data_IF_462417185328
#
_entry.id   IF_462417185328
#
_cell.length_a   1.000
_cell.length_b   1.000
_cell.length_c   1.000
_cell.angle_alpha   90.00
_cell.angle_beta   90.00
_cell.angle_gamma   90.00
#
_symmetry.space_group_name_H-M   'P 1'
#
loop_
_entity.id
_entity.type
_entity.pdbx_description
1 polymer ?
#
# COMPACT_ATOMS: atom_id res chain seq x y z
N UNK A 1 45.06 24.49 5.03
CA UNK A 1 43.83 24.12 5.51
C UNK A 1 43.31 23.37 4.44
N UNK A 2 43.38 22.24 3.86
CA UNK A 2 42.35 21.49 2.77
C UNK A 2 43.14 20.41 2.68
N UNK A 3 42.10 18.70 2.84
CA UNK A 3 42.29 17.94 2.66
C UNK A 3 40.66 17.69 2.43
N UNK A 4 40.74 17.55 1.25
CA UNK A 4 39.19 16.61 0.22
C UNK A 4 39.88 15.62 -0.33
N UNK A 5 39.19 14.52 -0.53
CA UNK A 5 39.72 13.29 -1.37
C UNK A 5 40.40 12.44 -0.84
N UNK A 6 39.70 11.14 -0.03
CA UNK A 6 39.52 9.84 -1.35
C UNK A 6 38.26 8.92 -0.56
N UNK A 7 37.50 9.01 -1.33
CA UNK A 7 35.94 8.44 -1.14
C UNK A 7 35.33 7.51 -2.56
N UNK A 8 36.06 8.01 -3.18
CA UNK A 8 36.04 7.05 -4.80
C UNK A 8 36.42 5.40 -4.91
N UNK A 9 37.43 5.09 -4.18
CA UNK A 9 38.27 3.75 -4.75
C UNK A 9 37.84 2.83 -3.95
N UNK A 10 36.54 2.81 -2.90
CA UNK A 10 36.15 1.82 -2.06
C UNK A 10 34.73 0.95 -2.56
N UNK A 11 34.28 1.85 -3.75
CA UNK A 11 33.22 0.96 -4.39
C UNK A 11 32.95 0.19 -5.06
N UNK A 12 34.55 -0.01 -6.24
CA UNK A 12 34.56 -1.01 -7.13
C UNK A 12 34.79 -2.62 -6.32
N UNK A 13 36.12 -2.16 -5.06
CA UNK A 13 36.20 -3.74 -4.29
C UNK A 13 34.59 -4.05 -3.85
N UNK A 14 34.07 -3.23 -3.61
CA UNK A 14 32.96 -4.20 -3.10
C UNK A 14 31.72 -4.94 -3.54
N UNK A 15 31.57 -4.94 -4.96
CA UNK A 15 30.92 -5.54 -6.02
C UNK A 15 31.44 -7.07 -6.39
N UNK A 16 33.08 -6.75 -6.80
CA UNK A 16 33.57 -8.38 -6.60
C UNK A 16 33.46 -9.18 -5.60
N UNK A 17 33.20 -8.54 -4.49
CA UNK A 17 33.01 -9.14 -3.11
C UNK A 17 31.89 -9.68 -2.36
N UNK A 18 30.91 -9.18 -3.95
CA UNK A 18 29.38 -10.13 -3.16
C UNK A 18 28.94 -11.08 -4.34
N UNK A 19 29.72 -11.77 -4.95
CA UNK A 19 29.90 -12.98 -5.83
C UNK A 19 29.81 -14.51 -4.77
N UNK A 20 28.81 -14.26 -3.95
CA UNK A 20 28.85 -15.58 -3.39
C UNK A 20 28.97 -17.27 -3.83
N UNK A 21 28.67 -17.12 -5.16
CA UNK A 21 28.36 -18.50 -6.72
C UNK A 21 29.81 -18.98 -6.80
N UNK A 22 30.33 -18.43 -6.81
CA UNK A 22 31.90 -18.33 -7.28
C UNK A 22 32.32 -19.05 -6.23
N UNK A 23 32.31 -19.32 -4.49
CA UNK A 23 32.97 -19.30 -3.70
C UNK A 23 32.76 -20.90 -3.19
N UNK A 24 33.93 -21.34 -3.46
CA UNK A 24 34.19 -23.12 -3.00
C UNK A 24 33.99 -23.23 -1.20
N UNK A 25 34.75 -22.46 -0.77
CA UNK A 25 34.64 -23.11 0.81
C UNK A 25 33.63 -22.64 1.12
N UNK A 26 32.63 -22.99 1.90
CA UNK A 26 31.34 -23.13 2.58
C UNK A 26 31.21 -21.91 3.31
N UNK A 27 32.17 -21.99 4.26
CA UNK A 27 32.52 -20.57 5.79
C UNK A 27 32.39 -19.55 4.36
N UNK A 28 33.07 -19.07 4.03
CA UNK A 28 33.40 -17.79 3.43
C UNK A 28 32.17 -17.80 2.50
N UNK A 29 31.54 -17.99 1.73
CA UNK A 29 30.08 -18.28 1.37
C UNK A 29 29.38 -17.73 2.34
N UNK A 30 29.00 -18.15 3.33
CA UNK A 30 28.08 -17.71 4.58
C UNK A 30 28.37 -16.26 5.06
N UNK A 31 29.24 -16.21 4.77
CA UNK A 31 29.99 -14.63 5.24
C UNK A 31 29.04 -13.71 4.62
N UNK A 32 29.31 -13.96 3.11
CA UNK A 32 29.64 -13.34 2.11
C UNK A 32 27.64 -12.73 2.42
N UNK A 33 27.14 -14.19 2.23
CA UNK A 33 25.82 -13.86 2.36
C UNK A 33 25.03 -13.05 3.28
N UNK A 34 25.63 -13.15 4.61
CA UNK A 34 24.92 -12.43 5.60
C UNK A 34 25.25 -10.83 5.41
N UNK A 35 26.55 -10.69 5.48
CA UNK A 35 26.79 -9.44 4.42
C UNK A 35 25.72 -8.80 3.68
N UNK A 36 25.57 -9.41 2.37
CA UNK A 36 24.35 -9.48 1.48
C UNK A 36 22.69 -9.27 2.09
N UNK A 37 23.00 -10.06 2.83
CA UNK A 37 21.29 -10.24 3.95
C UNK A 37 21.13 -8.84 4.67
N UNK A 38 22.21 -8.51 5.40
CA UNK A 38 22.30 -7.51 6.08
C UNK A 38 22.31 -6.20 5.54
N UNK A 39 22.83 -5.92 4.13
CA UNK A 39 22.63 -4.66 3.23
C UNK A 39 21.70 -4.53 2.88
N UNK A 40 20.67 -5.46 2.64
CA UNK A 40 19.30 -6.08 1.72
C UNK A 40 18.44 -5.65 3.22
N UNK A 41 18.71 -6.16 4.14
CA UNK A 41 17.52 -5.70 5.70
C UNK A 41 17.99 -3.85 5.94
N UNK A 42 18.83 -3.32 5.83
CA UNK A 42 19.09 -1.89 6.12
C UNK A 42 18.31 -1.20 5.04
N UNK A 43 18.25 -1.59 3.83
CA UNK A 43 18.12 -1.13 2.85
C UNK A 43 16.40 -0.95 2.53
N UNK A 44 15.80 -2.05 3.12
CA UNK A 44 14.14 -2.28 3.25
C UNK A 44 14.24 -1.25 4.50
N UNK A 45 14.55 -1.48 5.23
CA UNK A 45 14.40 -0.54 7.05
C UNK A 45 14.25 0.92 6.21
N UNK A 46 15.65 1.28 5.62
CA UNK A 46 15.65 3.00 5.08
C UNK A 46 13.88 2.95 3.98
N UNK A 47 13.74 2.17 3.23
CA UNK A 47 12.68 2.23 2.39
C UNK A 47 11.41 2.30 2.96
N UNK A 48 11.03 1.64 4.18
CA UNK A 48 9.75 1.00 4.67
C UNK A 48 9.80 2.63 5.22
N UNK A 49 10.92 3.11 6.24
CA UNK A 49 10.60 4.47 6.72
C UNK A 49 10.24 5.69 5.50
N UNK A 50 11.04 5.68 4.53
CA UNK A 50 10.65 7.03 3.40
C UNK A 50 9.15 6.23 2.54
N UNK A 51 8.64 5.35 2.68
CA UNK A 51 7.70 4.67 2.21
C UNK A 51 5.86 5.08 2.95
N UNK A 52 6.23 4.51 4.18
CA UNK A 52 5.79 5.13 5.34
C UNK A 52 5.72 7.04 5.73
N UNK A 53 6.90 7.44 5.34
CA UNK A 53 6.97 9.45 5.26
C UNK A 53 6.08 9.60 4.05
N UNK A 54 6.11 8.99 2.67
CA UNK A 54 5.25 9.46 1.45
C UNK A 54 4.10 9.33 1.63
N UNK A 55 3.69 8.16 2.05
CA UNK A 55 2.52 7.59 2.78
C UNK A 55 1.63 8.64 3.11
N UNK A 56 2.42 9.17 4.50
CA UNK A 56 1.56 10.24 5.42
C UNK A 56 1.66 11.52 5.08
N UNK A 57 2.53 11.87 4.18
CA UNK A 57 2.38 13.34 3.39
C UNK A 57 1.42 13.19 2.40
N UNK A 58 1.45 12.35 1.46
CA UNK A 58 0.57 11.75 0.27
C UNK A 58 -0.89 12.08 1.28
N UNK A 59 -1.27 11.17 2.18
CA UNK A 59 -2.31 11.19 2.70
C UNK A 59 -3.15 12.42 3.58
N UNK A 60 -2.12 13.52 3.97
CA UNK A 60 -2.23 14.74 4.37
C UNK A 60 -2.74 15.55 3.48
N UNK A 61 -2.00 15.95 1.81
CA UNK A 61 -2.46 16.15 0.94
C UNK A 61 -3.78 15.84 0.01
N UNK A 62 -3.89 14.42 -0.25
CA UNK A 62 -4.93 13.99 -0.48
C UNK A 62 -6.29 13.90 -0.14
N UNK A 63 -6.27 14.53 0.96
CA UNK A 63 -7.34 15.12 1.74
C UNK A 63 -8.03 16.51 0.98
N UNK A 64 -7.32 17.06 0.07
CA UNK A 64 -7.74 18.16 -0.79
C UNK A 64 -7.60 18.19 -2.08
N UNK A 65 -6.46 16.92 -2.82
CA UNK A 65 -6.55 17.14 -4.26
C UNK A 65 -7.60 16.12 -4.68
N UNK A 66 -8.41 15.08 -4.03
CA UNK A 66 -9.92 14.50 -4.90
C UNK A 66 -10.54 15.34 -4.37
N UNK A 67 -11.10 15.86 -3.91
CA UNK A 67 -12.31 16.93 -3.46
C UNK A 67 -12.61 17.74 -4.50
N UNK A 68 -13.88 17.61 -4.90
CA UNK A 68 -14.31 18.55 -5.96
C UNK A 68 -14.89 19.97 -5.44
N UNK A 69 -14.30 20.69 -5.92
CA UNK A 69 -13.87 22.17 -6.02
C UNK A 69 -15.11 22.70 -5.22
N UNK A 70 -15.29 22.99 -4.35
CA UNK A 70 -16.87 24.05 -4.10
C UNK A 70 -16.90 25.63 -5.01
N UNK A 71 -18.29 25.55 -5.44
CA UNK A 71 -18.74 26.52 -6.30
C UNK A 71 -17.97 28.09 -5.67
N UNK A 72 -17.95 28.39 -4.66
CA UNK A 72 -17.33 29.47 -3.63
C UNK A 72 -15.70 29.60 -3.66
N UNK A 73 -15.10 28.54 -3.56
CA UNK A 73 -13.74 28.39 -3.57
C UNK A 73 -12.85 28.76 -5.21
N UNK A 74 -13.60 28.36 -6.55
CA UNK A 74 -13.29 28.72 -7.51
C UNK A 74 -13.48 30.66 -7.95
N UNK A 75 -12.20 31.37 -8.08
CA UNK A 75 -12.11 32.46 -8.56
C UNK A 75 -12.71 32.63 -9.79
N UNK A 76 -13.60 33.66 -9.92
CA UNK A 76 -14.55 33.57 -10.87
C UNK A 76 -14.13 35.33 -11.60
N UNK A 77 -12.34 35.19 -11.54
CA UNK A 77 -11.79 36.62 -12.39
C UNK A 77 -12.33 36.35 -13.97
N UNK A 78 -13.03 36.69 -14.02
CA UNK A 78 -13.74 36.49 -15.65
C UNK A 78 -12.55 37.42 -16.53
N UNK A 79 -11.43 36.67 -16.55
CA UNK A 79 -10.68 37.37 -18.72
C UNK A 79 -11.96 37.62 -19.33
N UNK A 80 -12.40 38.89 -19.25
CA UNK A 80 -13.69 39.04 -20.18
C UNK A 80 -12.99 40.10 -21.17
N UNK A 81 -11.89 39.36 -21.71
CA UNK A 81 -11.05 40.25 -22.98
C UNK A 81 -11.12 39.04 -24.07
N UNK A 82 -12.04 37.66 -24.11
CA UNK A 82 -12.33 37.23 -25.35
C UNK A 82 -13.97 37.48 -25.87
N UNK A 83 -13.47 37.94 -27.27
CA UNK A 83 -15.00 38.82 -27.80
C UNK A 83 -16.58 37.25 -27.87
N UNK A 84 -15.99 36.17 -27.67
CA UNK A 84 -17.32 35.24 -27.11
C UNK A 84 -18.11 35.21 -25.71
N UNK A 85 -16.77 35.38 -24.88
CA UNK A 85 -17.57 35.59 -23.60
C UNK A 85 -16.27 34.05 -22.76
N UNK A 86 -15.67 34.26 -21.71
CA UNK A 86 -14.99 32.79 -21.28
C UNK A 86 -16.39 32.36 -20.28
N UNK A 87 -15.94 31.37 -20.71
CA UNK A 87 -16.83 29.98 -19.79
C UNK A 87 -16.64 30.10 -18.12
N UNK A 88 -17.80 30.40 -17.49
CA UNK A 88 -17.87 30.25 -16.32
C UNK A 88 -17.92 29.13 -15.28
N UNK A 89 -16.51 28.81 -15.03
CA UNK A 89 -16.51 27.28 -14.17
C UNK A 89 -17.30 27.50 -12.93
N UNK A 90 -17.28 28.42 -12.06
CA UNK A 90 -18.34 28.48 -11.20
C UNK A 90 -19.91 28.12 -11.76
N UNK A 91 -20.45 29.02 -12.39
CA UNK A 91 -21.63 28.81 -12.77
C UNK A 91 -21.68 27.31 -13.64
N UNK A 92 -21.14 26.59 -13.76
CA UNK A 92 -21.02 25.23 -14.52
C UNK A 92 -20.81 23.87 -13.11
N UNK A 93 -20.02 24.45 -11.95
CA UNK A 93 -19.95 23.51 -11.05
C UNK A 93 -21.37 23.72 -10.00
N UNK A 94 -21.30 24.89 -9.70
CA UNK A 94 -23.23 25.20 -9.31
C UNK A 94 -24.13 24.76 -10.03
N UNK A 95 -24.52 25.02 -11.32
CA UNK A 95 -25.76 23.93 -11.80
C UNK A 95 -25.25 22.32 -11.60
N UNK A 96 -23.80 22.31 -11.96
CA UNK A 96 -23.85 20.45 -11.71
C UNK A 96 -24.05 19.69 -10.43
N UNK A 97 -23.78 20.52 -9.31
CA UNK A 97 -24.00 20.15 -8.29
C UNK A 97 -26.12 20.37 -7.37
N UNK A 98 -26.50 21.50 -8.34
CA UNK A 98 -27.54 21.38 -8.25
C UNK A 98 -28.62 20.01 -8.59
N UNK A 99 -28.20 19.87 -9.79
CA UNK A 99 -28.41 18.52 -10.40
C UNK A 99 -28.38 17.14 -10.16
N UNK A 100 -27.10 17.49 -9.27
CA UNK A 100 -26.68 16.08 -8.46
C UNK A 100 -27.91 15.84 -7.74
N UNK A 101 -28.03 17.13 -6.63
CA UNK A 101 -28.42 16.66 -5.20
C UNK A 101 -29.97 16.32 -5.53
N UNK A 102 -30.56 16.68 -6.59
CA UNK A 102 -31.81 16.37 -7.18
C UNK A 102 -31.67 14.77 -7.36
N UNK A 103 -30.78 14.29 -8.23
CA UNK A 103 -30.95 13.25 -8.71
C UNK A 103 -30.55 11.72 -7.61
N UNK A 104 -29.46 12.74 -6.55
CA UNK A 104 -29.81 11.61 -5.33
C UNK A 104 -30.83 11.58 -4.55
N UNK A 105 -31.31 12.69 -4.20
CA UNK A 105 -32.77 12.38 -3.37
C UNK A 105 -33.88 11.60 -4.23
N UNK A 106 -33.55 11.74 -5.52
CA UNK A 106 -34.80 10.90 -6.95
C UNK A 106 -34.41 9.51 -6.35
N UNK A 107 -32.99 9.13 -6.15
CA UNK A 107 -32.58 7.91 -6.14
C UNK A 107 -32.47 7.11 -4.78
N UNK A 108 -32.60 7.87 -3.27
CA UNK A 108 -32.71 8.08 -2.43
C UNK A 108 -34.05 7.48 -1.87
N UNK A 109 -34.99 8.71 -2.75
CA UNK A 109 -36.85 7.88 -2.57
C UNK A 109 -37.02 6.33 -3.36
N UNK A 110 -36.12 6.01 -4.60
CA UNK A 110 -36.41 5.00 -4.97
C UNK A 110 -35.68 3.43 -4.60
N UNK A 111 -34.52 4.18 -3.57
CA UNK A 111 -34.17 3.13 -2.58
C UNK A 111 -34.61 2.82 -1.34
N UNK A 112 -35.22 3.87 -1.11
CA UNK A 112 -36.09 3.29 0.01
C UNK A 112 -37.24 2.96 0.08
N UNK A 113 -38.01 3.15 -1.10
CA UNK A 113 -39.02 2.11 -1.76
C UNK A 113 -39.38 0.63 -2.27
N UNK A 114 -37.80 0.28 -2.58
CA UNK A 114 -37.81 -0.96 -2.46
C UNK A 114 -37.42 -1.80 -1.27
N UNK A 115 -36.80 -1.06 -0.36
CA UNK A 115 -36.26 -1.83 0.99
C UNK A 115 -37.38 -2.39 1.92
N UNK A 116 -38.49 -2.21 1.50
CA UNK A 116 -39.81 -2.71 2.03
C UNK A 116 -40.70 -4.24 2.14
N UNK A 117 -39.77 -5.00 1.33
CA UNK A 117 -40.24 -6.24 1.58
C UNK A 117 -38.81 -7.08 0.93
N UNK A 118 -38.04 -8.43 1.34
CA UNK A 118 -37.82 -9.27 1.26
C UNK A 118 -36.80 -10.07 2.03
N UNK A 119 -37.61 -11.10 2.72
CA UNK A 119 -37.43 -11.72 3.70
C UNK A 119 -37.11 -13.36 2.88
N UNK A 120 -35.40 -12.87 2.43
CA UNK A 120 -34.88 -14.57 1.81
C UNK A 120 -33.38 -14.51 2.30
N UNK A 121 -33.35 -15.52 3.09
CA UNK A 121 -32.20 -16.40 3.31
C UNK A 121 -30.77 -16.13 2.70
N UNK A 122 -30.08 -15.55 2.42
CA UNK A 122 -29.05 -14.78 1.39
C UNK A 122 -27.66 -14.76 2.26
N UNK A 123 -27.29 -14.55 3.44
CA UNK A 123 -26.25 -14.05 3.81
C UNK A 123 -25.37 -14.75 4.90
N UNK A 124 -25.70 -16.13 4.63
CA UNK A 124 -25.12 -17.28 5.61
C UNK A 124 -24.07 -18.30 4.72
N UNK A 125 -23.09 -17.81 3.81
CA UNK A 125 -22.82 -18.69 3.21
C UNK A 125 -20.90 -18.36 3.42
N UNK A 126 -20.75 -17.38 4.20
CA UNK A 126 -19.01 -17.19 4.06
C UNK A 126 -18.38 -17.45 5.63
N UNK A 127 -18.81 -18.08 6.11
CA UNK A 127 -18.48 -18.39 7.81
C UNK A 127 -17.48 -19.79 7.90
N UNK A 128 -17.25 -20.35 6.90
CA UNK A 128 -16.91 -21.90 6.87
C UNK A 128 -15.10 -22.04 6.17
N UNK A 129 -14.74 -20.81 5.79
CA UNK A 129 -13.03 -20.98 5.81
C UNK A 129 -12.46 -20.24 6.00
N UNK A 130 -12.83 -19.60 7.44
CA UNK A 130 -11.95 -18.89 8.22
C UNK A 130 -11.54 -20.29 9.58
N UNK A 131 -12.12 -21.58 9.63
CA UNK A 131 -11.51 -22.38 10.86
C UNK A 131 -10.86 -23.29 10.16
N UNK A 132 -10.23 -22.97 8.62
CA UNK A 132 -9.49 -24.37 8.47
C UNK A 132 -8.11 -24.12 8.76
N UNK A 133 -7.38 -25.37 9.61
CA UNK A 133 -6.13 -25.71 10.66
C UNK A 133 -5.09 -24.88 9.34
N UNK A 134 -3.92 -24.19 9.76
CA UNK A 134 -2.67 -23.96 9.05
C UNK A 134 -2.29 -24.91 8.81
N UNK A 135 -1.76 -25.87 7.26
CA UNK A 135 -0.99 -26.61 6.52
C UNK A 135 0.22 -27.61 7.40
N UNK A 136 0.99 -25.97 8.35
CA UNK A 136 2.07 -26.16 8.61
C UNK A 136 2.18 -27.15 10.17
N UNK A 137 0.74 -27.38 10.59
CA UNK A 137 0.63 -27.83 12.10
C UNK A 137 1.09 -29.42 11.91
N UNK A 138 1.11 -29.96 11.18
CA UNK A 138 1.49 -31.54 10.51
C UNK A 138 2.53 -32.19 10.77
N UNK A 139 3.70 -30.88 10.85
CA UNK A 139 5.18 -30.90 11.24
C UNK A 139 5.42 -30.94 12.61
N UNK A 140 5.04 -30.82 13.47
CA UNK A 140 4.89 -30.98 15.29
C UNK A 140 5.13 -32.23 15.97
N UNK A 141 4.45 -32.97 14.88
CA UNK A 141 4.21 -34.16 15.30
C UNK A 141 5.16 -35.48 14.98
N UNK A 142 6.73 -35.30 14.30
CA UNK A 142 7.34 -36.28 13.75
C UNK A 142 9.18 -36.40 14.74
N UNK A 143 8.83 -35.69 16.13
CA UNK A 143 9.75 -36.24 16.74
C UNK A 143 9.43 -36.49 18.18
N UNK A 144 9.13 -37.82 18.06
CA UNK A 144 9.31 -38.49 19.37
C UNK A 144 10.42 -39.86 19.12
N UNK A 145 11.48 -39.85 19.60
CA UNK A 145 12.75 -41.17 19.76
C UNK A 145 11.66 -42.32 20.57
N UNK A 146 11.54 -42.86 20.28
CA UNK A 146 11.89 -44.76 20.25
C UNK A 146 11.59 -45.03 21.64
N UNK A 147 10.68 -45.29 22.14
CA UNK A 147 10.01 -47.06 23.22
C UNK A 147 11.85 -47.80 23.58
N UNK A 148 12.17 -48.34 24.46
CA UNK A 148 12.29 -49.65 25.01
C UNK A 148 11.68 -49.90 26.31
N UNK A 149 10.56 -50.72 26.63
CA UNK A 149 10.26 -52.11 27.30
C UNK A 149 10.09 -52.18 28.57
N UNK A 150 9.24 -53.18 29.59
CA UNK A 150 8.59 -53.45 30.48
C UNK A 150 9.23 -54.63 31.12
N UNK A 151 8.93 -54.65 32.96
CA UNK A 151 8.74 -55.78 33.78
C UNK A 151 10.23 -55.61 34.13
N UNK A 152 10.12 -55.93 35.56
CA UNK A 152 9.68 -56.70 36.67
C UNK A 152 9.64 -55.65 38.19
#
# INVERSE_FOLDING_TARGET
MSSQADSSSVQSSTQDDDDWTAVTDSGERRKIQNRIAQRKFRDKVRQQKEDAERAAENERQAAGTYRAPNPEEVDTETESGLPWGSISLGHIIRTGRAKEQSSRETSLYAAASKAGGSSRLGLHLIDEYARGHPAWAAWRARVHPSQVLPSM
#
